data_IF_289734391765
#
_entry.id   IF_289734391765
#
_cell.length_a   1.000
_cell.length_b   1.000
_cell.length_c   1.000
_cell.angle_alpha   90.00
_cell.angle_beta   90.00
_cell.angle_gamma   90.00
#
_symmetry.space_group_name_H-M   'P 1'
#
loop_
_entity.id
_entity.type
_entity.pdbx_description
1 polymer ?
#
# COMPACT_ATOMS: atom_id res chain seq x y z
N UNK A 1 2.95 12.89 -10.76
CA UNK A 1 1.48 12.31 -9.90
C UNK A 1 1.00 11.43 -10.50
N UNK A 2 0.64 10.02 -10.61
CA UNK A 2 0.21 8.88 -10.96
C UNK A 2 -1.40 8.65 -10.76
N UNK A 3 -2.00 8.15 -11.80
CA UNK A 3 -3.47 7.95 -11.87
C UNK A 3 -3.66 6.57 -11.12
N UNK A 4 -4.87 6.67 -10.70
CA UNK A 4 -4.98 5.28 -10.02
C UNK A 4 -6.80 4.81 -10.37
N UNK A 5 -6.88 3.33 -10.62
CA UNK A 5 -8.05 3.22 -10.81
C UNK A 5 -8.57 2.04 -9.86
N UNK A 6 -10.43 2.18 -9.82
CA UNK A 6 -10.40 1.13 -8.45
C UNK A 6 -9.94 -0.29 -9.04
N UNK A 7 -9.63 -1.91 -8.03
CA UNK A 7 -9.19 -2.92 -8.15
C UNK A 7 -7.77 -2.60 -8.77
N UNK A 8 -7.13 -1.48 -8.89
CA UNK A 8 -5.48 -1.87 -9.31
C UNK A 8 -4.70 -1.41 -7.77
N UNK A 9 -3.65 -1.96 -7.91
CA UNK A 9 -1.89 -1.50 -7.07
C UNK A 9 -1.85 -0.40 -7.54
N UNK A 10 -1.35 0.05 -6.39
CA UNK A 10 -0.82 1.45 -6.48
C UNK A 10 0.81 1.44 -6.80
N UNK A 11 1.40 2.09 -7.89
CA UNK A 11 2.99 2.36 -7.93
C UNK A 11 3.82 2.33 -7.22
N UNK A 12 4.83 2.14 -6.89
CA UNK A 12 6.11 3.00 -6.25
C UNK A 12 6.97 3.57 -7.24
N UNK A 13 7.61 4.38 -7.57
CA UNK A 13 8.38 4.63 -8.31
C UNK A 13 9.94 4.30 -8.02
N UNK A 14 10.04 4.81 -6.82
CA UNK A 14 11.73 4.62 -6.23
C UNK A 14 11.91 3.22 -5.51
N UNK A 15 13.44 3.36 -5.10
CA UNK A 15 13.78 2.36 -3.68
C UNK A 15 14.31 3.65 -3.17
N UNK A 16 14.61 4.11 -2.06
CA UNK A 16 15.36 4.49 -1.03
C UNK A 16 15.94 3.87 -0.28
N UNK A 17 16.05 4.09 0.86
CA UNK A 17 16.67 2.74 1.88
C UNK A 17 16.81 1.59 1.75
N UNK A 18 17.90 0.78 1.46
CA UNK A 18 17.42 -0.59 1.57
C UNK A 18 18.73 -1.55 1.89
N UNK A 19 18.36 -2.11 3.30
CA UNK A 19 19.19 -3.08 3.96
C UNK A 19 18.59 -4.62 3.71
N UNK A 20 19.56 -5.61 3.80
CA UNK A 20 19.33 -6.79 3.62
C UNK A 20 18.97 -7.40 2.19
N UNK A 21 18.59 -8.63 2.51
CA UNK A 21 17.67 -9.14 1.07
C UNK A 21 16.56 -9.57 1.60
N UNK A 22 15.96 -9.47 2.70
CA UNK A 22 14.54 -10.03 3.28
C UNK A 22 13.64 -9.78 2.41
N UNK A 23 13.61 -8.22 1.87
CA UNK A 23 12.38 -7.64 1.30
C UNK A 23 13.31 -7.21 -0.24
N UNK A 24 12.52 -7.77 -1.21
CA UNK A 24 12.51 -6.85 -2.68
C UNK A 24 11.87 -6.07 -3.01
N UNK A 25 11.78 -5.18 -4.07
CA UNK A 25 11.08 -4.44 -5.18
C UNK A 25 11.80 -3.24 -6.06
N UNK A 26 11.14 -3.51 -7.20
CA UNK A 26 11.40 -2.92 -7.88
C UNK A 26 11.24 -1.81 -8.30
N UNK A 27 11.96 -0.61 -9.16
CA UNK A 27 11.69 0.57 -9.12
C UNK A 27 10.22 0.64 -10.06
N UNK A 28 9.40 1.04 -9.86
CA UNK A 28 8.47 1.55 -10.87
C UNK A 28 7.20 0.37 -10.68
N UNK A 29 7.32 -0.44 -9.91
CA UNK A 29 6.42 -1.77 -9.12
C UNK A 29 5.86 -1.71 -8.11
N UNK A 30 4.41 -2.16 -8.60
CA UNK A 30 3.32 -2.08 -7.38
C UNK A 30 3.89 -2.93 -5.98
N UNK A 31 4.29 -4.54 -6.63
CA UNK A 31 4.97 -5.42 -5.57
C UNK A 31 5.75 -5.16 -4.62
N UNK A 32 5.89 -5.59 -3.40
CA UNK A 32 6.76 -5.72 -2.51
C UNK A 32 6.83 -7.10 -2.10
N UNK A 33 8.37 -8.20 -2.29
CA UNK A 33 8.41 -9.38 -2.41
C UNK A 33 9.16 -9.47 -0.85
N UNK A 34 8.49 -10.57 0.12
CA UNK A 34 9.48 -10.70 0.95
C UNK A 34 9.98 -12.16 0.57
N UNK A 35 11.02 -12.01 1.02
CA UNK A 35 11.96 -12.75 0.84
C UNK A 35 12.04 -14.15 1.76
N UNK A 36 12.25 -13.94 3.51
CA UNK A 36 12.12 -14.58 4.32
C UNK A 36 11.39 -14.38 5.32
N UNK A 37 10.56 -15.66 5.66
CA UNK A 37 9.62 -16.00 6.89
C UNK A 37 9.82 -14.75 8.08
N UNK A 38 8.92 -14.21 8.75
CA UNK A 38 8.97 -13.43 9.92
C UNK A 38 7.91 -12.61 9.60
N UNK A 39 7.79 -11.67 11.03
CA UNK A 39 7.48 -10.77 11.74
C UNK A 39 7.73 -9.28 11.13
N UNK A 40 6.88 -8.59 10.32
CA UNK A 40 7.51 -7.31 9.96
C UNK A 40 6.08 -6.01 10.33
N UNK A 41 6.38 -5.20 9.97
CA UNK A 41 6.38 -3.65 10.37
C UNK A 41 6.25 -3.00 9.17
N UNK A 42 4.72 -2.99 8.73
CA UNK A 42 4.90 -2.28 7.37
C UNK A 42 4.01 -0.66 7.73
N UNK A 43 4.46 0.37 7.00
CA UNK A 43 3.93 1.33 6.99
C UNK A 43 3.62 2.61 6.06
N UNK A 44 2.49 3.24 5.47
CA UNK A 44 2.29 3.69 4.09
C UNK A 44 1.65 4.77 4.49
N UNK A 45 1.88 5.73 3.81
CA UNK A 45 1.33 7.06 3.30
C UNK A 45 1.60 7.88 1.60
N UNK A 46 0.87 8.36 1.46
CA UNK A 46 0.46 8.85 0.40
C UNK A 46 -0.10 10.32 0.41
N UNK A 47 -0.17 11.20 -0.55
CA UNK A 47 -0.83 11.79 -1.01
C UNK A 47 -2.62 11.42 -2.23
N UNK A 48 -3.63 11.74 -2.22
CA UNK A 48 -4.46 11.01 -3.12
C UNK A 48 -5.74 12.57 -2.96
N UNK A 49 -5.93 12.38 -4.26
CA UNK A 49 -6.61 13.68 -5.43
C UNK A 49 -7.83 12.69 -5.90
N UNK A 50 -9.41 13.22 -6.20
CA UNK A 50 -10.32 12.72 -6.78
C UNK A 50 -9.74 13.12 -8.19
N UNK A 51 -9.55 12.56 -9.23
CA UNK A 51 -9.80 12.54 -10.95
C UNK A 51 -10.13 13.20 -11.33
N UNK A 52 -10.14 13.91 -12.26
CA UNK A 52 -10.24 14.98 -13.44
C UNK A 52 -12.07 14.38 -14.01
N UNK A 53 -13.11 15.23 -13.37
CA UNK A 53 -14.29 14.47 -14.37
C UNK A 53 -15.55 13.82 -13.34
N UNK A 54 -14.37 13.56 -11.98
CA UNK A 54 -15.24 12.74 -11.12
C UNK A 54 -16.05 13.39 -10.47
N UNK A 55 -17.30 12.41 -10.43
CA UNK A 55 -18.62 12.53 -9.41
C UNK A 55 -18.62 12.71 -8.04
N UNK A 56 -19.02 13.31 -7.12
CA UNK A 56 -18.66 13.51 -5.84
C UNK A 56 -20.23 13.54 -4.97
N UNK A 57 -20.08 12.75 -3.88
CA UNK A 57 -19.13 12.21 -3.31
C UNK A 57 -18.47 11.25 -3.73
N UNK A 58 -17.10 11.36 -3.66
CA UNK A 58 -16.15 9.99 -4.38
C UNK A 58 -15.62 9.22 -3.09
N UNK A 59 -15.82 8.27 -2.80
CA UNK A 59 -15.13 7.66 -1.75
C UNK A 59 -13.87 6.27 -2.48
N UNK A 60 -12.67 6.03 -1.88
CA UNK A 60 -11.94 5.30 -2.21
C UNK A 60 -11.30 4.43 -0.91
N UNK A 61 -11.03 3.16 -1.05
CA UNK A 61 -10.34 2.48 0.27
C UNK A 61 -9.18 2.04 -0.65
N UNK A 62 -8.32 2.05 0.43
CA UNK A 62 -7.34 1.72 0.33
C UNK A 62 -6.89 0.06 0.94
N UNK A 63 -6.49 -0.58 0.66
CA UNK A 63 -6.09 -1.85 1.23
C UNK A 63 -4.94 -2.50 0.57
N UNK A 64 -4.01 -3.37 2.33
CA UNK A 64 -3.11 -3.46 2.18
C UNK A 64 -3.63 -5.00 1.77
N UNK A 65 -2.71 -5.72 1.08
CA UNK A 65 -3.06 -6.81 0.74
C UNK A 65 -1.77 -7.66 0.73
N UNK A 66 -1.71 -9.15 0.96
CA UNK A 66 -0.50 -10.32 1.08
C UNK A 66 -1.02 -11.09 0.33
N UNK A 67 -0.87 -11.69 -0.43
CA UNK A 67 -0.47 -12.44 -1.83
C UNK A 67 -2.05 -12.72 -2.24
N UNK A 68 -2.81 -11.33 -2.23
CA UNK A 68 -4.23 -11.22 -2.58
C UNK A 68 -5.29 -11.12 -1.89
N UNK A 69 -4.91 -11.18 -0.24
CA UNK A 69 -5.94 -11.01 0.37
C UNK A 69 -5.85 -9.74 1.15
N UNK A 70 -6.74 -9.37 1.85
CA UNK A 70 -6.80 -8.33 2.68
C UNK A 70 -6.44 -8.53 4.05
N UNK A 71 -5.05 -7.50 4.75
CA UNK A 71 -4.90 -8.01 5.79
C UNK A 71 -5.17 -7.01 6.69
N UNK A 72 -5.57 -7.39 7.60
CA UNK A 72 -6.63 -7.11 8.56
C UNK A 72 -6.13 -6.28 9.33
N UNK A 73 -6.65 -5.01 9.41
CA UNK A 73 -6.31 -3.55 10.17
C UNK A 73 -5.10 -2.71 9.08
N UNK A 74 -5.07 -3.03 7.91
CA UNK A 74 -4.44 -2.59 6.95
C UNK A 74 -5.11 -1.89 5.41
N UNK A 75 -6.56 -0.98 6.23
CA UNK A 75 -7.50 -0.89 5.56
C UNK A 75 -7.68 1.40 6.44
N UNK A 76 -7.69 2.06 4.81
CA UNK A 76 -8.30 3.37 4.95
C UNK A 76 -9.70 3.70 4.48
N UNK A 77 -10.23 4.43 4.55
CA UNK A 77 -11.34 4.61 3.86
C UNK A 77 -11.57 6.13 3.85
N UNK A 78 -11.34 7.39 2.52
CA UNK A 78 -11.93 8.25 2.54
C UNK A 78 -12.57 8.98 1.22
N UNK A 79 -13.58 9.51 1.95
CA UNK A 79 -14.69 10.68 0.89
C UNK A 79 -13.97 12.04 0.43
N UNK A 80 -13.70 11.78 -0.68
CA UNK A 80 -13.78 13.27 -1.08
C UNK A 80 -15.42 14.12 -1.69
N UNK A 81 -15.43 15.02 -1.25
CA UNK A 81 -16.50 16.02 -1.71
C UNK A 81 -16.42 17.51 -2.73
N UNK A 82 -15.38 17.52 -2.81
CA UNK A 82 -14.86 18.48 -4.16
C UNK A 82 -13.47 18.20 -5.08
N UNK A 83 -13.51 18.49 -6.23
CA UNK A 83 -12.25 18.57 -6.88
C UNK A 83 -10.74 18.75 -6.17
N UNK A 84 -11.59 20.08 -5.81
CA UNK A 84 -9.98 20.28 -5.05
C UNK A 84 -9.55 20.09 -3.78
N UNK A 85 -10.23 19.14 -3.28
CA UNK A 85 -10.25 18.23 -1.67
C UNK A 85 -8.34 17.42 -2.52
N UNK A 86 -7.79 17.17 -0.98
CA UNK A 86 -6.91 16.36 -1.20
C UNK A 86 -6.89 15.64 0.46
N UNK A 87 -6.18 14.47 0.20
CA UNK A 87 -6.38 13.65 1.30
C UNK A 87 -4.19 12.82 1.87
N UNK A 88 -4.00 12.87 2.80
CA UNK A 88 -3.18 12.32 3.41
C UNK A 88 -3.21 10.97 4.22
N UNK A 89 -3.32 9.69 3.24
CA UNK A 89 -3.75 8.47 3.70
C UNK A 89 -3.11 7.46 4.31
N UNK A 90 -2.82 7.12 5.36
CA UNK A 90 -2.05 6.22 6.01
C UNK A 90 -2.15 4.92 6.32
N UNK A 91 -1.39 4.05 6.61
CA UNK A 91 -1.84 3.00 6.76
C UNK A 91 -0.35 2.23 7.68
N UNK A 92 -0.38 1.54 8.69
CA UNK A 92 0.49 1.10 9.60
C UNK A 92 -0.08 -0.46 10.33
N UNK A 93 0.63 -1.61 9.93
CA UNK A 93 -0.09 -2.40 10.57
C UNK A 93 0.97 -3.75 10.37
N UNK A 94 1.32 -4.35 11.12
CA UNK A 94 2.30 -5.71 11.31
C UNK A 94 1.32 -7.05 10.42
N UNK A 95 2.69 -7.53 9.63
CA UNK A 95 2.21 -8.64 8.65
C UNK A 95 2.67 -9.68 9.05
N UNK A 96 2.35 -10.69 9.14
CA UNK A 96 3.47 -12.32 9.32
C UNK A 96 3.48 -12.86 7.96
N UNK A 97 4.45 -13.39 7.87
CA UNK A 97 4.80 -14.36 6.70
C UNK A 97 5.34 -15.33 7.04
N UNK A 98 4.69 -16.47 6.92
CA UNK A 98 5.03 -17.78 7.69
C UNK A 98 5.43 -18.85 6.48
N UNK A 99 5.26 -18.51 4.86
CA UNK A 99 5.52 -18.89 3.75
C UNK A 99 6.28 -17.91 2.64
N UNK A 100 7.39 -17.73 2.48
CA UNK A 100 7.87 -17.21 1.74
C UNK A 100 8.34 -17.94 0.15
N UNK A 101 8.78 -17.36 -0.91
CA UNK A 101 8.15 -15.66 -1.24
C UNK A 101 6.70 -15.65 -0.98
N UNK A 102 6.46 -13.90 -0.13
CA UNK A 102 5.23 -13.31 0.03
C UNK A 102 5.18 -12.36 -0.84
N UNK A 103 3.98 -11.44 -1.52
CA UNK A 103 3.98 -10.19 -1.96
C UNK A 103 3.21 -9.54 -1.21
N UNK A 104 3.27 -8.47 -1.10
CA UNK A 104 2.53 -7.29 -0.32
C UNK A 104 2.32 -6.18 -1.27
N UNK A 105 1.29 -5.62 -1.33
CA UNK A 105 0.55 -4.45 -2.44
C UNK A 105 -0.56 -4.18 -1.55
N UNK A 106 -0.75 -2.74 -2.02
CA UNK A 106 -1.65 -1.66 -2.20
C UNK A 106 -2.35 -1.26 -2.92
N UNK A 107 -3.83 -1.78 -2.96
CA UNK A 107 -4.90 -1.73 -3.61
C UNK A 107 -6.11 -0.83 -3.11
N UNK A 108 -5.92 0.25 -3.93
CA UNK A 108 -7.29 0.84 -4.10
C UNK A 108 -8.55 0.58 -4.96
N UNK A 109 -9.94 0.67 -3.64
CA UNK A 109 -10.96 0.40 -4.82
C UNK A 109 -12.26 1.79 -4.33
N UNK A 110 -13.34 2.29 -5.37
CA UNK A 110 -14.01 3.00 -5.42
C UNK A 110 -14.63 3.82 -6.16
N UNK A 111 -13.13 4.31 -6.86
CA UNK A 111 -13.27 5.31 -8.15
C UNK A 111 -11.64 5.46 -8.76
N UNK A 112 -11.59 6.59 -9.66
CA UNK A 112 -10.74 6.54 -10.08
C UNK A 112 -9.84 8.17 -9.51
N UNK A 113 -8.56 7.84 -8.97
CA UNK A 113 -8.11 8.87 -7.94
C UNK A 113 -6.85 9.83 -8.49
N UNK A 114 -6.22 10.25 -8.34
CA UNK A 114 -4.81 10.72 -8.34
C UNK A 114 -4.10 10.66 -7.37
N UNK A 115 -2.48 10.01 -7.49
CA UNK A 115 -1.64 10.22 -6.16
C UNK A 115 -0.29 10.11 -6.62
N UNK A 116 0.45 10.79 -5.45
CA UNK A 116 1.71 11.20 -5.00
C UNK A 116 2.46 11.27 -3.68
N UNK A 117 3.27 10.91 -3.82
CA UNK A 117 4.46 11.03 -2.58
C UNK A 117 4.22 9.84 -1.58
N UNK A 118 3.78 8.65 -2.61
CA UNK A 118 3.79 7.51 -1.86
C UNK A 118 4.94 6.74 -1.15
N UNK A 119 4.45 6.38 -0.34
CA UNK A 119 5.65 6.43 0.56
C UNK A 119 5.55 4.48 1.66
N UNK A 120 6.49 3.40 1.23
CA UNK A 120 5.90 1.87 2.12
C UNK A 120 7.08 1.91 2.62
N UNK A 121 7.41 1.71 4.01
CA UNK A 121 8.27 1.32 4.82
C UNK A 121 7.84 -0.18 5.36
N UNK A 122 8.88 -1.47 5.10
CA UNK A 122 8.56 -2.44 5.46
C UNK A 122 9.95 -2.49 6.93
N UNK A 123 9.76 -3.20 7.36
CA UNK A 123 11.09 -3.40 8.67
C UNK A 123 10.36 -5.01 9.44
N UNK A 124 11.52 -5.88 9.12
CA UNK A 124 11.31 -7.25 9.84
C UNK A 124 11.71 -7.17 11.34
N UNK A 125 10.66 -7.23 12.18
CA UNK A 125 10.53 -7.47 13.31
C UNK A 125 11.48 -8.49 13.94
N UNK A 126 11.18 -9.28 13.30
CA UNK A 126 12.04 -10.90 14.24
C UNK A 126 11.40 -11.78 13.58
N UNK A 127 11.21 -13.31 14.25
CA UNK A 127 10.61 -14.50 13.64
C UNK A 127 9.47 -14.72 14.19
N UNK A 128 8.58 -15.78 13.27
CA UNK A 128 7.12 -15.52 14.37
C UNK A 128 7.15 -16.93 14.94
N UNK A 129 6.94 -16.19 16.28
CA UNK A 129 6.95 -16.76 17.38
C UNK A 129 6.54 -18.72 17.63
N UNK A 130 6.98 -19.06 18.02
CA UNK A 130 6.25 -20.84 18.05
C UNK A 130 5.41 -20.77 19.24
N UNK A 131 4.15 -20.94 18.94
CA UNK A 131 3.43 -21.25 20.38
C UNK A 131 3.47 -22.74 21.11
#
# INVERSE_FOLDING_TARGET
>A
MQNGTSGTALIFDRNGLSYGSAISHASNSAAFTINTPGVYMTSFQGVFNPASGSNFPLSITLTLQQGGSSVPGGGVLHTFHTSADAAVLPIAVPVAVSSAPSTLQLVATGGSFQYSGVTMTITRLGDIPTA
#
